data_IF_626170030649
#
_entry.id   IF_626170030649
#
_cell.length_a   1.000
_cell.length_b   1.000
_cell.length_c   1.000
_cell.angle_alpha   90.00
_cell.angle_beta   90.00
_cell.angle_gamma   90.00
#
_symmetry.space_group_name_H-M   'P 1'
#
loop_
_entity.id
_entity.type
_entity.pdbx_description
1 polymer ?
#
# COMPACT_ATOMS: atom_id res chain seq x y z
N UNK A 1 9.55 -10.32 -3.09
CA UNK A 1 10.37 -9.01 -2.59
C UNK A 1 9.34 -8.61 -0.97
N UNK A 2 9.78 -8.43 0.06
CA UNK A 2 9.30 -8.03 1.29
C UNK A 2 9.41 -6.63 0.69
N UNK A 3 8.32 -5.84 0.58
CA UNK A 3 7.85 -4.70 0.20
C UNK A 3 7.75 -3.89 1.84
N UNK A 4 8.43 -2.80 1.81
CA UNK A 4 8.44 -2.22 2.82
C UNK A 4 7.24 -1.95 3.70
N UNK A 5 6.15 -2.43 2.98
CA UNK A 5 4.34 -1.98 4.01
C UNK A 5 4.30 -3.29 4.21
N UNK A 6 4.48 -4.32 3.83
CA UNK A 6 4.57 -5.50 4.70
C UNK A 6 4.16 -5.41 5.65
N UNK A 7 4.88 -5.05 6.52
CA UNK A 7 4.51 -4.58 8.52
C UNK A 7 3.44 -4.58 8.76
N UNK A 8 2.96 -3.82 7.84
CA UNK A 8 1.11 -3.13 8.00
C UNK A 8 0.40 -4.38 8.01
N UNK A 9 0.59 -5.10 7.35
CA UNK A 9 -0.68 -6.29 6.96
C UNK A 9 -0.28 -7.43 8.32
N UNK A 10 0.97 -7.56 8.67
CA UNK A 10 0.63 -8.53 10.05
C UNK A 10 -0.14 -8.15 11.38
N UNK A 11 0.51 -6.60 11.30
CA UNK A 11 -0.25 -5.67 12.50
C UNK A 11 -2.10 -5.65 12.13
N UNK A 12 -2.36 -5.32 10.86
CA UNK A 12 -3.71 -5.46 10.56
C UNK A 12 -4.59 -7.12 10.75
N UNK A 13 -3.67 -7.71 11.13
CA UNK A 13 -4.19 -9.18 10.83
C UNK A 13 -4.40 -9.36 12.68
N UNK A 14 -3.20 -9.14 13.01
CA UNK A 14 -2.88 -9.34 14.64
C UNK A 14 -4.14 -8.16 15.24
N UNK A 15 -4.77 -7.03 15.13
CA UNK A 15 -5.10 -6.32 15.64
C UNK A 15 -6.77 -7.07 15.08
N UNK A 16 -6.76 -6.96 14.01
CA UNK A 16 -8.48 -8.06 13.57
C UNK A 16 -8.73 -9.60 14.75
N UNK A 17 -7.45 -10.03 15.13
CA UNK A 17 -7.97 -11.51 15.34
C UNK A 17 -7.88 -11.12 16.97
N UNK A 18 -7.51 -9.95 17.52
CA UNK A 18 -7.56 -9.55 19.04
C UNK A 18 -8.88 -8.94 18.92
N UNK A 19 -9.75 -8.81 18.22
CA UNK A 19 -10.88 -7.64 17.96
C UNK A 19 -10.47 -6.45 17.83
N UNK A 20 -9.24 -5.66 18.16
CA UNK A 20 -9.14 -4.55 18.14
C UNK A 20 -9.10 -3.69 17.18
N UNK A 21 -10.45 -3.80 16.68
CA UNK A 21 -10.99 -2.64 15.22
C UNK A 21 -10.50 -0.77 15.77
N UNK A 22 -10.16 -0.10 16.16
CA UNK A 22 -9.19 0.81 16.48
C UNK A 22 -7.57 0.94 15.37
N UNK A 23 -7.13 -0.13 16.08
CA UNK A 23 -5.60 -0.55 15.44
C UNK A 23 -5.88 -0.90 14.58
N UNK A 24 -6.60 -2.01 13.84
CA UNK A 24 -7.39 -2.43 12.99
C UNK A 24 -7.25 -1.02 11.50
N UNK A 25 -8.12 -0.48 11.78
CA UNK A 25 -8.21 0.62 11.29
C UNK A 25 -6.91 1.59 10.59
N UNK A 26 -6.46 1.77 12.41
CA UNK A 26 -5.08 2.61 11.90
C UNK A 26 -3.91 2.30 11.24
N UNK A 27 -3.52 0.80 11.34
CA UNK A 27 -2.84 -0.07 10.33
C UNK A 27 -2.91 0.24 8.88
N UNK A 28 -4.78 -0.27 8.57
CA UNK A 28 -5.00 0.08 7.34
C UNK A 28 -4.46 1.45 6.64
N UNK A 29 -4.55 2.37 7.47
CA UNK A 29 -4.44 3.73 7.08
C UNK A 29 -2.76 3.98 6.77
N UNK A 30 -2.15 3.52 7.82
CA UNK A 30 -0.64 3.41 7.70
C UNK A 30 -0.11 2.25 6.39
N UNK A 31 -0.74 1.11 5.94
CA UNK A 31 -0.36 0.68 4.93
C UNK A 31 -0.65 1.47 4.03
N UNK A 32 -2.04 2.48 3.16
CA UNK A 32 -2.30 3.03 2.68
C UNK A 32 -0.90 4.28 2.15
N UNK A 33 -0.81 5.05 3.26
CA UNK A 33 0.54 5.99 3.41
C UNK A 33 1.51 5.73 3.07
N UNK A 34 1.86 4.32 3.53
CA UNK A 34 3.21 3.61 3.23
C UNK A 34 3.26 3.40 1.68
N UNK A 35 2.48 2.61 1.25
CA UNK A 35 2.23 2.81 -0.64
C UNK A 35 2.69 3.81 -1.52
N UNK A 36 1.51 4.62 -1.13
CA UNK A 36 0.79 6.04 -2.03
C UNK A 36 2.45 6.68 -1.73
N UNK A 37 3.03 7.22 -0.67
CA UNK A 37 4.40 7.67 -0.45
C UNK A 37 5.44 7.26 -1.26
N UNK A 38 5.47 6.20 -0.93
CA UNK A 38 6.49 4.81 -1.81
C UNK A 38 6.18 5.15 -2.94
N UNK A 39 5.13 4.89 -3.57
CA UNK A 39 5.28 5.19 -5.16
C UNK A 39 5.21 6.11 -5.44
N UNK A 40 4.46 7.43 -4.70
CA UNK A 40 5.49 8.82 -5.45
C UNK A 40 6.39 9.06 -5.31
N UNK A 41 7.28 8.38 -4.62
CA UNK A 41 8.80 9.09 -4.44
C UNK A 41 9.77 8.31 -5.40
N UNK A 42 9.35 7.32 -5.59
CA UNK A 42 9.76 5.95 -6.71
C UNK A 42 9.25 6.58 -8.18
N UNK A 43 8.58 7.60 -8.08
CA UNK A 43 8.00 8.21 -9.75
C UNK A 43 9.01 9.30 -9.74
N UNK A 44 9.19 10.20 -8.57
CA UNK A 44 9.58 11.20 -8.29
C UNK A 44 11.05 11.24 -9.15
N UNK A 45 11.40 10.37 -8.62
CA UNK A 45 12.98 9.82 -8.64
C UNK A 45 13.05 9.41 -10.44
N UNK A 46 12.17 8.54 -11.19
CA UNK A 46 12.35 8.61 -12.78
C UNK A 46 13.25 7.80 -13.12
N UNK A 47 13.95 7.32 -12.43
CA UNK A 47 14.99 6.20 -12.75
C UNK A 47 14.21 4.58 -13.38
N UNK A 48 14.83 4.32 -13.98
CA UNK A 48 14.46 3.19 -15.18
C UNK A 48 13.90 1.99 -14.00
N UNK A 49 14.89 1.99 -12.86
CA UNK A 49 14.70 0.69 -11.51
C UNK A 49 13.48 1.30 -11.10
N UNK A 50 13.64 2.85 -10.48
CA UNK A 50 12.77 3.08 -9.55
C UNK A 50 11.36 2.80 -10.24
N UNK A 51 11.01 3.16 -11.74
CA UNK A 51 9.85 3.23 -11.72
C UNK A 51 9.12 1.66 -12.00
N UNK A 52 9.98 0.25 -12.47
CA UNK A 52 9.92 -1.15 -12.46
C UNK A 52 9.26 -0.94 -10.86
N UNK A 53 10.16 -0.58 -10.01
CA UNK A 53 9.88 -1.34 -8.67
C UNK A 53 8.30 0.04 -8.23
N UNK A 54 7.86 1.00 -8.89
CA UNK A 54 6.87 1.70 -8.43
C UNK A 54 5.75 0.50 -9.14
N UNK A 55 5.46 0.56 -10.56
CA UNK A 55 4.59 -0.56 -10.92
C UNK A 55 4.46 -1.71 -9.94
N UNK A 56 5.53 -2.72 -9.39
CA UNK A 56 5.91 -3.27 -8.72
C UNK A 56 4.45 -3.41 -7.30
N UNK A 57 5.58 -1.67 -7.25
CA UNK A 57 4.74 -1.66 -5.62
C UNK A 57 2.92 -1.21 -6.08
N UNK A 58 2.79 -0.58 -6.85
CA UNK A 58 1.53 -0.41 -7.71
C UNK A 58 0.73 -1.98 -7.49
N UNK A 59 1.17 -2.99 -8.06
CA UNK A 59 0.25 -4.45 -8.11
C UNK A 59 0.00 -4.41 -7.23
N UNK A 60 1.12 -4.81 -5.86
CA UNK A 60 0.81 -5.52 -4.54
C UNK A 60 0.43 -4.02 -3.84
N UNK A 61 0.05 -2.81 -4.19
CA UNK A 61 -0.92 -2.58 -3.63
C UNK A 61 -2.88 -2.96 -3.71
N UNK A 62 -2.46 -2.58 -5.39
CA UNK A 62 -3.91 -3.03 -5.55
C UNK A 62 -4.40 -4.91 -4.91
N UNK A 63 -3.45 -5.67 -5.09
CA UNK A 63 -3.88 -7.16 -4.34
C UNK A 63 -4.29 -7.06 -2.95
N UNK A 64 -3.31 -6.28 -2.24
CA UNK A 64 -3.68 -6.07 -1.13
C UNK A 64 -4.84 -5.25 -0.38
N UNK A 65 -5.10 -3.95 -1.51
CA UNK A 65 -5.97 -2.66 -0.90
C UNK A 65 -7.62 -4.13 -1.39
N UNK A 66 -7.28 -5.21 -2.30
CA UNK A 66 -9.44 -6.45 -2.85
C UNK A 66 -9.04 -7.00 -1.36
N UNK A 67 -7.65 -7.87 -0.80
CA UNK A 67 -7.89 -8.54 -0.16
C UNK A 67 -8.59 -8.16 1.59
N UNK A 68 -8.13 -6.91 1.87
CA UNK A 68 -8.32 -6.12 3.02
C UNK A 68 -9.66 -5.20 2.76
N UNK A 69 -10.00 -5.12 1.61
CA UNK A 69 -11.06 -4.09 1.06
C UNK A 69 -10.89 -2.78 1.72
N UNK A 70 -9.98 -1.88 1.47
CA UNK A 70 -9.39 -0.93 1.45
C UNK A 70 -9.62 -0.17 0.33
N UNK A 71 -10.66 0.46 0.15
CA UNK A 71 -11.14 0.93 -0.81
C UNK A 71 -10.52 2.52 -1.14
N UNK A 72 -9.64 3.35 -0.06
CA UNK A 72 -8.92 4.25 -0.81
C UNK A 72 -7.50 3.69 -0.97
N UNK A 73 -7.08 2.76 -0.94
CA UNK A 73 -5.84 2.27 -1.52
C UNK A 73 -6.11 1.59 -2.68
N UNK A 74 -7.45 1.52 -3.28
CA UNK A 74 -7.49 1.18 -4.49
C UNK A 74 -8.14 2.91 -5.47
N UNK A 75 -8.53 3.61 -4.73
CA UNK A 75 -8.71 4.73 -5.46
C UNK A 75 -7.01 5.60 -5.85
N UNK A 76 -6.14 5.08 -4.47
CA UNK A 76 -5.10 6.53 -5.15
C UNK A 76 -3.74 5.28 -6.05
N UNK A 77 -4.37 3.95 -5.74
CA UNK A 77 -3.33 2.84 -6.55
C UNK A 77 -4.12 3.13 -8.38
N UNK A 78 -5.27 3.68 -9.01
CA UNK A 78 -5.41 3.64 -9.69
C UNK A 78 -5.30 5.33 -10.39
N UNK A 79 -5.22 6.02 -9.09
CA UNK A 79 -4.83 7.69 -9.61
C UNK A 79 -3.39 7.80 -10.14
N UNK A 80 -2.73 6.91 -9.73
CA UNK A 80 -1.11 7.09 -9.14
C UNK A 80 -0.53 6.08 -11.08
N UNK A 81 -1.67 5.21 -11.20
CA UNK A 81 -1.27 4.72 -12.73
C UNK A 81 -1.64 5.36 -13.35
N UNK A 82 -2.74 6.72 -13.40
CA UNK A 82 -2.83 7.32 -14.46
C UNK A 82 -1.94 8.47 -14.93
N UNK A 83 -1.31 8.85 -13.75
CA UNK A 83 0.15 9.63 -13.88
C UNK A 83 1.07 9.18 -14.04
N UNK A 84 1.54 7.85 -13.87
CA UNK A 84 2.68 7.13 -14.87
C UNK A 84 2.49 7.22 -16.09
#
# INVERSE_FOLDING_TARGET
MSTPCNRWEVLINEAEKTGNKEKALEFREKLVECIVYTVQELIAKGRSEDLRDAEELLKYGEDVGNRLGISELQFHVNLLRKRN
#
